data_IF_310477976914
#
_entry.id   IF_310477976914
#
_cell.length_a   1.000
_cell.length_b   1.000
_cell.length_c   1.000
_cell.angle_alpha   90.00
_cell.angle_beta   90.00
_cell.angle_gamma   90.00
#
_symmetry.space_group_name_H-M   'P 1'
#
loop_
_entity.id
_entity.type
_entity.pdbx_description
1 polymer ?
#
# COMPACT_ATOMS: atom_id res chain seq x y z
N UNK A 1 -16.50 0.09 -7.88
CA UNK A 1 -16.48 -1.04 -6.58
C UNK A 1 -15.87 -1.84 -7.02
N UNK A 2 -14.56 -2.11 -5.99
CA UNK A 2 -13.19 -2.90 -5.93
C UNK A 2 -13.63 -3.86 -5.05
N UNK A 3 -13.40 -5.22 -5.08
CA UNK A 3 -13.56 -6.39 -4.01
C UNK A 3 -12.40 -7.26 -3.72
N UNK A 4 -12.12 -8.30 -3.02
CA UNK A 4 -11.09 -9.21 -3.61
C UNK A 4 -10.45 -9.66 -4.46
N UNK A 5 -12.12 -10.01 -4.96
CA UNK A 5 -11.89 -10.52 -6.51
C UNK A 5 -10.71 -10.29 -7.28
N UNK A 6 -10.79 -8.66 -7.18
CA UNK A 6 -10.11 -7.99 -8.63
C UNK A 6 -8.83 -8.47 -8.39
N UNK A 7 -8.04 -8.72 -7.23
CA UNK A 7 -6.37 -8.81 -6.98
C UNK A 7 -6.22 -10.74 -6.45
N UNK A 8 -7.27 -11.50 -6.55
CA UNK A 8 -7.31 -13.07 -6.84
C UNK A 8 -6.48 -13.34 -7.81
N UNK A 9 -5.42 -14.50 -7.42
CA UNK A 9 -4.42 -14.94 -8.57
C UNK A 9 -3.20 -13.66 -9.17
N UNK A 10 -3.25 -12.42 -8.68
CA UNK A 10 -2.20 -11.60 -8.53
C UNK A 10 -0.77 -11.36 -7.03
N UNK A 11 -0.03 -10.85 -7.19
CA UNK A 11 0.72 -10.16 -6.19
C UNK A 11 0.96 -8.94 -6.42
N UNK A 12 0.30 -8.77 -4.69
CA UNK A 12 -0.04 -7.35 -5.38
C UNK A 12 0.24 -6.21 -3.56
N UNK A 13 0.84 -4.93 -3.76
CA UNK A 13 1.45 -4.83 -2.33
C UNK A 13 -0.06 -3.31 -1.93
N UNK A 14 0.42 -3.14 -0.59
CA UNK A 14 -0.90 -2.74 0.06
C UNK A 14 -0.56 -1.53 1.29
N UNK A 15 -0.79 -0.53 1.14
CA UNK A 15 -0.48 0.71 1.83
C UNK A 15 -1.72 1.58 2.37
N UNK A 16 -1.65 1.93 3.71
CA UNK A 16 -2.72 2.98 3.96
C UNK A 16 -2.06 4.23 4.27
N UNK A 17 -2.63 5.46 3.74
CA UNK A 17 -2.37 6.80 3.41
C UNK A 17 -3.55 7.63 3.61
N UNK A 18 -3.26 8.76 3.47
CA UNK A 18 -4.32 9.82 2.96
C UNK A 18 -3.66 11.20 2.19
N UNK A 19 -4.50 11.38 1.45
CA UNK A 19 -4.15 13.14 0.46
C UNK A 19 -3.76 13.61 1.11
N UNK A 20 -4.04 14.00 2.03
CA UNK A 20 -3.46 15.52 3.06
C UNK A 20 -2.52 15.77 3.53
N UNK A 21 -1.88 13.91 3.88
CA UNK A 21 -0.60 13.77 4.67
C UNK A 21 1.03 14.90 4.25
N UNK A 22 1.30 15.71 5.30
CA UNK A 22 2.45 16.54 4.75
C UNK A 22 3.59 15.97 4.81
N UNK A 23 3.98 14.33 5.66
CA UNK A 23 5.20 14.08 5.71
C UNK A 23 5.37 12.78 5.26
N UNK A 24 4.91 11.97 5.37
CA UNK A 24 5.81 10.52 5.06
C UNK A 24 4.93 10.12 3.64
N UNK A 25 4.06 10.67 3.40
CA UNK A 25 2.79 10.06 2.21
C UNK A 25 3.55 10.26 1.04
N UNK A 26 4.06 11.72 0.77
CA UNK A 26 4.76 11.87 -0.26
C UNK A 26 6.22 11.15 -0.21
N UNK A 27 6.86 10.71 -0.16
CA UNK A 27 7.58 9.44 -0.13
C UNK A 27 7.48 8.24 -0.24
N UNK A 28 6.72 7.79 0.38
CA UNK A 28 5.82 6.64 -0.06
C UNK A 28 5.19 6.40 -1.11
N UNK A 29 4.82 7.55 -2.00
CA UNK A 29 4.28 7.98 -3.35
C UNK A 29 5.45 7.44 -4.19
N UNK A 30 6.44 8.60 -3.47
CA UNK A 30 7.70 8.09 -4.75
C UNK A 30 8.21 6.63 -4.87
N UNK A 31 8.40 5.84 -3.70
CA UNK A 31 8.68 4.76 -3.62
C UNK A 31 7.73 3.79 -4.14
N UNK A 32 6.36 3.75 -4.37
CA UNK A 32 5.57 3.26 -4.77
C UNK A 32 5.42 3.28 -6.01
N UNK A 33 5.92 4.66 -6.89
CA UNK A 33 6.00 4.70 -8.06
C UNK A 33 7.21 4.05 -8.83
N UNK A 34 8.33 4.27 -8.12
CA UNK A 34 9.22 3.29 -8.71
C UNK A 34 8.79 1.51 -8.67
N UNK A 35 8.24 0.77 -7.24
CA UNK A 35 7.88 -0.31 -7.89
C UNK A 35 6.58 -0.30 -8.91
N UNK A 36 5.74 0.62 -8.90
CA UNK A 36 4.50 0.42 -10.64
C UNK A 36 5.79 0.53 -11.72
N UNK A 37 6.69 1.10 -11.57
CA UNK A 37 7.89 1.71 -13.10
C UNK A 37 8.06 -0.08 -13.05
N UNK A 38 9.36 -0.66 -11.84
CA UNK A 38 9.59 -2.03 -11.99
C UNK A 38 8.62 -2.75 -13.04
N UNK A 39 7.33 -3.28 -12.75
CA UNK A 39 6.84 -4.41 -12.69
C UNK A 39 5.16 -4.03 -13.77
N UNK A 40 5.64 -2.55 -14.61
CA UNK A 40 4.61 -1.43 -15.10
C UNK A 40 4.29 -2.67 -16.11
N UNK A 41 3.29 -2.79 -16.75
CA UNK A 41 2.55 -4.08 -17.78
C UNK A 41 2.53 -5.71 -17.34
N UNK A 42 2.97 -6.04 -16.30
CA UNK A 42 2.31 -7.45 -15.54
C UNK A 42 1.38 -7.72 -15.17
N UNK A 43 0.48 -7.91 -15.66
CA UNK A 43 -1.22 -8.44 -15.25
C UNK A 43 -1.39 -9.22 -14.46
N UNK A 44 -0.42 -9.84 -13.78
CA UNK A 44 -0.32 -10.30 -12.30
C UNK A 44 0.29 -9.68 -11.27
N UNK A 45 0.58 -8.67 -11.41
CA UNK A 45 1.08 -7.45 -10.13
C UNK A 45 0.05 -6.45 -9.94
N UNK A 46 -0.62 -6.08 -9.04
CA UNK A 46 -0.83 -4.76 -9.06
C UNK A 46 -0.98 -4.13 -7.48
N UNK A 47 -1.16 -3.17 -7.31
CA UNK A 47 -1.17 -2.28 -6.13
C UNK A 47 -2.36 -1.53 -5.26
N UNK A 48 -2.24 -1.36 -3.84
CA UNK A 48 -3.75 -1.13 -3.46
C UNK A 48 -3.19 0.22 -2.43
N UNK A 49 -3.73 1.13 -2.52
CA UNK A 49 -3.55 2.10 -1.61
C UNK A 49 -4.99 2.77 -1.06
N UNK A 50 -5.08 2.26 0.25
CA UNK A 50 -6.38 2.54 0.84
C UNK A 50 -6.52 3.87 2.17
N UNK A 51 -7.23 4.57 1.72
CA UNK A 51 -7.28 6.03 2.69
C UNK A 51 -7.53 5.52 4.02
N UNK A 52 -7.02 6.40 5.00
CA UNK A 52 -7.60 5.99 6.23
C UNK A 52 -8.05 7.73 6.64
N UNK A 53 -8.43 8.91 5.29
CA UNK A 53 -9.32 10.07 5.35
C UNK A 53 -10.78 9.88 5.15
N UNK A 54 -11.30 8.89 5.04
CA UNK A 54 -12.31 8.44 3.93
C UNK A 54 -13.49 9.70 3.96
N UNK A 55 -13.75 10.51 4.96
CA UNK A 55 -14.58 11.50 4.71
C UNK A 55 -14.15 12.79 3.79
N UNK A 56 -12.65 12.98 3.40
CA UNK A 56 -12.05 13.87 2.83
C UNK A 56 -12.10 13.50 1.37
N UNK A 57 -10.81 12.21 1.25
CA UNK A 57 -10.96 11.15 0.59
C UNK A 57 -11.99 10.72 -0.40
N UNK A 58 -12.73 11.51 -0.84
CA UNK A 58 -13.67 10.99 -1.75
C UNK A 58 -13.25 9.85 -3.55
N UNK A 59 -13.85 9.63 -3.90
CA UNK A 59 -13.86 9.01 -5.15
C UNK A 59 -13.52 10.07 -5.88
N UNK A 60 -13.94 11.07 -6.17
CA UNK A 60 -13.37 12.24 -6.69
C UNK A 60 -11.94 12.90 -6.37
N UNK A 61 -11.61 12.71 -4.86
CA UNK A 61 -10.32 13.69 -4.28
C UNK A 61 -9.20 12.36 -4.99
N UNK A 62 -9.64 11.06 -4.77
CA UNK A 62 -8.65 9.57 -5.11
C UNK A 62 -8.37 9.95 -6.94
N UNK A 63 -8.94 10.14 -7.16
CA UNK A 63 -8.67 10.37 -8.98
C UNK A 63 -7.96 11.32 -9.23
N UNK A 64 -8.31 12.86 -8.60
CA UNK A 64 -7.55 13.44 -9.24
C UNK A 64 -6.02 13.32 -8.65
N UNK A 65 -5.52 12.78 -7.80
CA UNK A 65 -4.38 12.55 -6.81
C UNK A 65 -3.74 11.44 -7.19
N UNK A 66 -4.70 10.35 -7.72
CA UNK A 66 -3.85 9.15 -8.90
C UNK A 66 -3.26 10.02 -10.15
N UNK A 67 -4.21 11.00 -10.82
CA UNK A 67 -3.41 11.80 -11.65
C UNK A 67 -2.46 12.54 -11.71
N UNK A 68 -2.42 13.43 -10.63
CA UNK A 68 -1.64 14.01 -9.77
C UNK A 68 -0.26 13.13 -9.89
N UNK A 69 -0.55 12.45 -9.08
CA UNK A 69 1.36 11.29 -9.11
C UNK A 69 1.61 10.40 -10.46
N UNK A 70 0.89 10.70 -11.47
CA UNK A 70 1.01 10.55 -12.75
C UNK A 70 0.83 8.55 -12.71
N UNK A 71 -0.02 8.35 -11.98
CA UNK A 71 0.22 6.93 -12.42
C UNK A 71 -0.39 6.56 -13.51
N UNK A 72 0.02 5.44 -14.01
CA UNK A 72 0.28 4.56 -15.13
C UNK A 72 -0.85 3.01 -15.44
N UNK A 73 -0.57 2.60 -14.13
CA UNK A 73 -1.05 0.77 -14.45
C UNK A 73 -2.72 0.90 -13.72
N UNK A 74 -3.03 0.22 -14.97
CA UNK A 74 -4.93 -0.08 -14.46
C UNK A 74 -4.77 -0.70 -13.58
N UNK A 75 -3.84 -1.68 -12.62
CA UNK A 75 -3.87 -2.40 -12.00
C UNK A 75 -3.44 -1.92 -10.16
N UNK A 76 -3.37 -0.64 -10.51
CA UNK A 76 -2.99 -0.23 -8.62
C UNK A 76 -4.27 1.20 -8.87
N UNK A 77 -5.05 0.86 -7.61
CA UNK A 77 -6.19 1.31 -7.30
C UNK A 77 -6.33 2.20 -5.90
N UNK A 78 -6.60 2.94 -5.74
CA UNK A 78 -6.81 4.28 -4.46
C UNK A 78 -8.10 3.61 -3.97
N UNK A 79 -8.28 3.44 -3.28
CA UNK A 79 -9.92 3.07 -2.42
C UNK A 79 -9.90 3.42 -1.26
N UNK A 80 -11.43 3.84 -1.44
CA UNK A 80 -12.36 4.24 -0.14
C UNK A 80 -13.32 3.62 0.47
N UNK A 81 -13.91 4.36 1.38
CA UNK A 81 -15.13 3.13 2.66
C UNK A 81 -15.34 3.40 3.96
N UNK A 82 -15.75 2.40 4.33
CA UNK A 82 -16.30 3.09 5.65
C UNK A 82 -15.00 3.43 6.85
N UNK A 83 -15.23 4.37 7.54
CA UNK A 83 -14.10 5.25 8.17
C UNK A 83 -13.50 3.59 9.35
N UNK A 84 -14.64 2.96 9.94
CA UNK A 84 -14.24 1.81 10.81
C UNK A 84 -14.08 0.81 9.72
N UNK A 85 -14.36 0.03 9.10
CA UNK A 85 -14.05 -1.09 8.38
C UNK A 85 -12.42 -0.85 8.28
N UNK A 86 -12.05 0.48 7.29
CA UNK A 86 -10.95 0.95 6.86
C UNK A 86 -9.58 0.60 8.01
N UNK A 87 -10.17 1.42 9.49
CA UNK A 87 -9.33 1.24 10.23
C UNK A 87 -9.41 -0.62 11.26
N UNK A 88 -9.99 -1.20 11.40
CA UNK A 88 -9.73 -2.57 11.83
C UNK A 88 -9.71 -3.32 10.76
N UNK A 89 -9.47 -2.64 8.94
CA UNK A 89 -8.87 -3.33 8.18
C UNK A 89 -7.61 -3.48 8.70
N UNK A 90 -6.89 -2.31 9.14
CA UNK A 90 -5.22 -1.39 8.67
C UNK A 90 -5.02 -2.53 9.83
N UNK A 91 -5.55 -2.11 11.64
CA UNK A 91 -4.87 -2.20 12.79
C UNK A 91 -5.59 -3.62 12.85
N UNK A 92 -5.89 -4.40 12.42
CA UNK A 92 -6.86 -5.89 12.80
C UNK A 92 -6.22 -6.83 11.91
N UNK A 93 -6.85 -6.84 10.21
CA UNK A 93 -6.29 -7.49 9.62
C UNK A 93 -4.91 -7.42 8.89
N UNK A 94 -4.14 -6.12 8.60
CA UNK A 94 -2.99 -6.11 8.15
C UNK A 94 -2.24 -5.83 9.27
N UNK A 95 -2.50 -5.73 10.43
CA UNK A 95 -1.38 -5.32 11.87
C UNK A 95 -1.06 -4.17 11.74
N UNK A 96 -1.40 -3.09 10.56
CA UNK A 96 -0.67 -1.92 10.25
C UNK A 96 -1.18 -0.54 11.20
N UNK A 97 -0.50 0.02 11.69
CA UNK A 97 -1.28 0.91 12.49
C UNK A 97 -2.05 2.41 11.91
N UNK A 98 -3.09 2.71 11.94
CA UNK A 98 -3.80 3.66 11.36
C UNK A 98 -4.69 4.48 12.52
N UNK A 99 -4.76 5.64 12.64
CA UNK A 99 -5.97 6.52 13.79
C UNK A 99 -6.01 7.83 13.30
N UNK A 100 -6.86 8.42 14.40
CA UNK A 100 -6.97 9.61 14.12
C UNK A 100 -6.15 10.58 15.15
N UNK A 101 -5.16 11.24 15.24
CA UNK A 101 -4.54 11.99 16.15
C UNK A 101 -3.90 13.78 15.80
N UNK A 102 -5.00 14.43 16.57
CA UNK A 102 -5.18 15.58 16.35
C UNK A 102 -3.74 16.62 16.37
N UNK A 103 -3.46 16.25 17.58
CA UNK A 103 -1.78 16.30 17.51
C UNK A 103 -0.47 16.02 16.32
N UNK A 104 -0.71 15.46 15.72
CA UNK A 104 -0.24 15.41 14.58
C UNK A 104 -0.77 16.09 13.28
N UNK A 105 0.48 16.55 12.58
CA UNK A 105 -0.36 17.32 11.71
C UNK A 105 -0.90 16.44 10.40
N UNK A 106 -1.86 17.12 9.81
CA UNK A 106 -2.79 16.42 8.65
C UNK A 106 -3.75 15.95 9.82
N UNK A 107 -4.39 15.88 10.93
CA UNK A 107 -4.87 15.32 11.91
C UNK A 107 -4.91 13.32 12.11
N UNK A 108 -4.29 12.55 11.34
CA UNK A 108 -3.63 11.04 11.05
C UNK A 108 -2.52 10.89 11.63
N UNK A 109 -2.42 9.47 11.75
CA UNK A 109 -1.39 8.53 11.56
C UNK A 109 -1.44 7.56 10.78
N UNK A 110 -0.40 7.19 9.81
CA UNK A 110 -0.31 5.85 9.36
C UNK A 110 1.31 5.14 9.90
N UNK A 111 1.07 4.16 9.17
CA UNK A 111 3.15 3.76 9.13
C UNK A 111 3.23 4.41 7.96
N UNK A 112 4.38 4.06 7.38
CA UNK A 112 5.69 4.38 6.66
C UNK A 112 5.88 3.07 5.74
N UNK A 113 4.99 1.99 6.07
CA UNK A 113 5.03 0.61 5.58
C UNK A 113 4.14 -0.17 4.72
N UNK A 114 4.86 -0.80 4.09
CA UNK A 114 3.87 -1.57 2.91
C UNK A 114 3.88 -3.18 3.25
N UNK A 115 2.64 -3.79 2.79
CA UNK A 115 2.03 -5.03 3.18
C UNK A 115 2.30 -5.83 1.47
N UNK A 116 3.16 -7.18 1.38
CA UNK A 116 2.99 -7.64 0.23
C UNK A 116 2.45 -8.87 0.34
N UNK A 117 1.16 -9.25 -0.19
CA UNK A 117 0.53 -10.04 -0.78
C UNK A 117 0.92 -10.95 -2.14
N UNK A 118 0.67 -12.19 -1.79
CA UNK A 118 0.57 -13.07 -2.74
C UNK A 118 -0.24 -13.69 -3.71
N UNK A 119 -0.22 -14.45 -4.78
CA UNK A 119 -1.82 -14.83 -5.76
C UNK A 119 -2.57 -15.46 -4.93
N UNK A 120 -2.30 -15.96 -3.60
CA UNK A 120 -3.53 -17.06 -2.61
C UNK A 120 -3.87 -16.05 -1.44
N UNK A 121 -3.78 -14.84 -1.34
CA UNK A 121 -3.82 -13.79 -0.56
C UNK A 121 -3.39 -13.74 0.67
N UNK A 122 -2.00 -14.27 0.69
CA UNK A 122 -1.32 -14.80 1.94
C UNK A 122 -0.52 -13.13 2.23
N UNK A 123 -0.19 -13.02 2.81
CA UNK A 123 0.52 -11.71 3.62
C UNK A 123 2.15 -12.78 3.76
N UNK A 124 2.98 -12.09 2.73
CA UNK A 124 4.19 -12.80 2.88
C UNK A 124 5.28 -11.71 2.99
N UNK A 125 6.34 -12.19 3.63
CA UNK A 125 7.66 -11.46 4.22
C UNK A 125 8.93 -12.48 3.87
N UNK A 126 9.71 -11.52 4.12
CA UNK A 126 11.62 -12.30 4.62
C UNK A 126 11.76 -12.16 5.78
N UNK A 127 12.73 -13.13 6.38
CA UNK A 127 13.29 -13.49 7.32
C UNK A 127 15.04 -12.75 7.50
N UNK A 128 15.10 -12.28 8.86
CA UNK A 128 15.86 -11.76 9.15
C UNK A 128 17.41 -13.01 9.32
N UNK A 129 18.67 -12.38 9.54
CA UNK A 129 19.41 -13.21 9.60
C UNK A 129 19.42 -14.34 10.41
N UNK A 130 18.18 -14.44 11.83
CA UNK A 130 18.34 -15.24 12.94
C UNK A 130 16.72 -16.23 12.35
N UNK A 131 16.12 -15.93 11.32
CA UNK A 131 15.06 -16.78 11.09
C UNK A 131 13.73 -16.26 11.42
N UNK A 132 14.23 -14.76 12.16
CA UNK A 132 12.47 -14.23 12.23
C UNK A 132 11.88 -13.53 11.33
N UNK A 133 10.86 -13.15 11.18
CA UNK A 133 10.09 -13.06 10.06
C UNK A 133 10.47 -11.32 10.23
N UNK A 134 10.06 -10.71 9.03
CA UNK A 134 10.33 -9.30 8.66
C UNK A 134 8.99 -8.94 7.79
N UNK A 135 7.69 -9.03 8.61
CA UNK A 135 6.49 -8.80 8.31
C UNK A 135 6.11 -8.05 7.23
N UNK A 136 7.12 -7.11 7.61
CA UNK A 136 5.99 -5.52 6.27
C UNK A 136 7.57 -4.81 5.70
N UNK A 137 8.03 -4.00 4.35
CA UNK A 137 8.86 -3.61 4.15
C UNK A 137 8.49 -1.79 4.30
N UNK A 138 9.88 -1.50 4.69
CA UNK A 138 9.86 -0.27 4.87
C UNK A 138 10.05 0.70 3.39
N UNK A 139 8.38 1.75 3.55
CA UNK A 139 8.16 2.32 2.29
C UNK A 139 9.03 3.53 2.00
N UNK A 140 9.59 4.14 3.40
CA UNK A 140 10.39 5.40 3.54
C UNK A 140 12.00 5.34 3.10
N UNK A 141 12.78 3.91 3.10
CA UNK A 141 14.09 3.50 3.10
C UNK A 141 13.78 3.03 1.83
N UNK A 142 15.46 3.27 1.09
CA UNK A 142 15.76 2.52 -0.23
C UNK A 142 15.60 1.02 -0.06
N UNK A 143 16.35 0.45 0.97
CA UNK A 143 16.22 -0.93 1.33
C UNK A 143 15.07 -1.28 1.16
N UNK A 144 14.05 -0.76 1.67
CA UNK A 144 13.15 -1.88 1.83
C UNK A 144 12.36 -1.71 0.48
N UNK A 145 12.30 -0.52 -0.37
CA UNK A 145 12.19 -0.38 -1.65
C UNK A 145 12.35 -1.64 -2.46
N UNK A 146 13.53 -1.79 -2.49
CA UNK A 146 14.95 -2.50 -3.06
C UNK A 146 14.16 -4.23 -2.75
N UNK A 147 14.27 -4.16 -0.78
CA UNK A 147 13.77 -5.65 -0.87
C UNK A 147 12.50 -6.20 -1.50
N UNK A 148 11.29 -5.13 -0.93
CA UNK A 148 10.25 -5.83 -1.95
C UNK A 148 10.12 -5.83 -3.25
N UNK A 149 10.70 -5.11 -4.10
CA UNK A 149 11.33 -5.63 -5.54
C UNK A 149 11.52 -6.66 -5.71
N UNK A 150 12.58 -7.12 -5.21
CA UNK A 150 13.26 -8.36 -4.98
C UNK A 150 11.85 -9.74 -5.00
N UNK A 151 11.03 -9.37 -3.70
CA UNK A 151 10.70 -10.33 -3.43
C UNK A 151 9.12 -10.56 -4.11
N UNK A 152 8.69 -9.01 -5.16
CA UNK A 152 7.55 -9.08 -5.44
C UNK A 152 7.95 -10.28 -6.87
N UNK A 153 9.16 -9.93 -7.40
CA UNK A 153 9.76 -10.94 -8.99
C UNK A 153 9.75 -12.61 -8.46
N UNK A 154 10.30 -12.28 -7.11
CA UNK A 154 10.05 -14.42 -6.88
C UNK A 154 8.53 -14.87 -6.66
N UNK A 155 7.70 -13.77 -5.97
CA UNK A 155 6.26 -14.36 -6.04
C UNK A 155 5.58 -14.42 -7.23
N UNK A 156 5.98 -13.65 -7.75
CA UNK A 156 5.27 -13.69 -9.54
C UNK A 156 5.37 -14.76 -10.63
N UNK A 157 7.19 -15.36 -9.82
CA UNK A 157 7.73 -16.92 -10.04
C UNK A 157 6.54 -18.34 -9.81
N UNK A 158 5.96 -17.72 -8.63
CA UNK A 158 5.58 -18.99 -7.65
C UNK A 158 3.87 -19.37 -8.25
#
# INVERSE_FOLDING_TARGET
KISNDFYKGKVYVLEFFFTSCPTICPKMNQSMLQIEKTFFGNPNFGIVSITIDPEHDTPAVLKEHRELLGVKSSNWNFLTGDKAYIFDLSNKGFNLYAGENSKVRGGFEHSGLFALVDKNGDIRCRKDDYGNPILYYDGLEKKGVRDIQQDIAILLKE
#
